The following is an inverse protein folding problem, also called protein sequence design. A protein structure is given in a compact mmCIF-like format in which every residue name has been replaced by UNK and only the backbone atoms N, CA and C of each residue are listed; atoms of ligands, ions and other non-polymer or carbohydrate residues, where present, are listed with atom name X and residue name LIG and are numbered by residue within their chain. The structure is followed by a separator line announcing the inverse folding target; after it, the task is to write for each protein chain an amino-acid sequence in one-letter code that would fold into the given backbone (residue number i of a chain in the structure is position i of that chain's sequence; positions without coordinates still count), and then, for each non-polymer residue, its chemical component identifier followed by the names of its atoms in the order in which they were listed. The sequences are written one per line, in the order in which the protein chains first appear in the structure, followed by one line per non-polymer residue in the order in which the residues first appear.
data_IF_264077680925
#
_entry.id   IF_264077680925
#
_cell.length_a   1.000
_cell.length_b   1.000
_cell.length_c   1.000
_cell.angle_alpha   90.00
_cell.angle_beta   90.00
_cell.angle_gamma   90.00
#
_symmetry.space_group_name_H-M   'P 1'
#
loop_
_entity.id
_entity.type
_entity.pdbx_description
1 polymer ?
#
# COMPACT_ATOMS: atom_id res chain seq x y z
N UNK A 1 -16.27 -1.75 13.92
CA UNK A 1 -16.49 -0.63 12.73
C UNK A 1 -15.40 -0.14 12.35
N UNK A 2 -15.08 0.35 13.22
CA UNK A 2 -13.29 1.40 12.18
C UNK A 2 -12.58 0.08 11.45
N UNK A 3 -11.96 -0.90 11.96
CA UNK A 3 -11.79 -1.97 11.44
C UNK A 3 -12.30 -2.25 10.22
N UNK A 4 -13.23 -2.33 9.80
CA UNK A 4 -13.97 -2.82 9.08
C UNK A 4 -14.02 -1.68 8.14
N UNK A 5 -14.29 -0.73 8.41
CA UNK A 5 -14.18 0.71 7.57
C UNK A 5 -12.57 1.01 6.91
N UNK A 6 -11.68 0.35 7.86
CA UNK A 6 -10.01 0.80 7.13
C UNK A 6 -10.02 -0.46 6.13
N UNK A 7 -10.71 -1.81 6.68
CA UNK A 7 -10.20 -2.65 5.07
C UNK A 7 -10.94 -2.46 4.22
N UNK A 8 -12.07 -2.00 4.18
CA UNK A 8 -12.85 -1.97 2.82
C UNK A 8 -12.38 -0.25 2.34
N UNK A 9 -11.72 0.73 2.57
CA UNK A 9 -11.05 1.78 2.42
C UNK A 9 -9.27 1.38 1.83
N UNK A 10 -8.64 0.41 2.43
CA UNK A 10 -7.45 -0.49 2.00
C UNK A 10 -7.67 -0.90 0.66
N UNK A 11 -8.82 -1.46 0.12
CA UNK A 11 -9.17 -1.75 -1.15
C UNK A 11 -9.39 -1.07 -1.98
N UNK A 12 -9.41 0.20 -2.11
CA UNK A 12 -9.17 1.41 -2.96
C UNK A 12 -8.52 2.14 -3.02
N UNK A 13 -7.58 2.25 -3.70
CA UNK A 13 -6.20 3.46 -3.87
C UNK A 13 -6.48 4.88 -3.74
N UNK A 14 -7.74 5.27 -4.70
CA UNK A 14 -7.87 6.11 -4.73
C UNK A 14 -8.92 7.36 -2.96
N UNK A 15 -9.48 6.00 -2.72
CA UNK A 15 -10.07 6.63 -1.60
C UNK A 15 -9.36 6.56 -0.31
N UNK A 16 -7.86 5.46 -0.60
CA UNK A 16 -7.00 5.75 0.41
C UNK A 16 -6.25 7.02 0.18
N UNK A 17 -6.34 7.64 -0.76
CA UNK A 17 -5.11 8.66 -1.05
C UNK A 17 -6.19 10.11 -0.51
N UNK A 18 -7.57 10.28 -0.73
CA UNK A 18 -8.77 10.70 -0.41
C UNK A 18 -8.84 10.87 1.43
N UNK A 19 -8.74 9.76 2.14
CA UNK A 19 -8.44 9.74 3.65
C UNK A 19 -7.46 10.67 3.74
N UNK A 20 -6.77 10.13 3.58
CA UNK A 20 -5.14 10.57 4.05
C UNK A 20 -4.83 12.05 3.61
N UNK A 21 -5.33 12.79 2.69
CA UNK A 21 -5.54 14.04 2.50
C UNK A 21 -6.29 14.80 3.24
N UNK A 22 -7.76 13.91 4.01
CA UNK A 22 -8.58 14.58 4.99
C UNK A 22 -7.90 14.39 6.65
N UNK A 23 -6.88 13.92 7.12
CA UNK A 23 -6.61 13.53 7.90
C UNK A 23 -4.83 14.53 8.41
N UNK A 24 -4.64 14.72 6.69
CA UNK A 24 -3.10 15.24 6.84
C UNK A 24 -3.48 16.82 7.73
N UNK A 25 -4.36 17.36 7.94
CA UNK A 25 -4.32 18.84 8.48
C UNK A 25 -4.71 18.17 9.64
N UNK A 26 -5.01 17.23 10.47
CA UNK A 26 -4.96 16.66 11.72
C UNK A 26 -3.69 16.13 12.40
N UNK A 27 -2.71 15.62 11.14
CA UNK A 27 -1.53 14.89 11.91
C UNK A 27 -0.18 15.86 11.95
N UNK A 28 -0.53 17.22 12.74
CA UNK A 28 0.04 18.16 12.87
C UNK A 28 1.60 17.80 13.59
N UNK A 29 1.73 16.38 14.26
CA UNK A 29 2.68 16.04 15.02
C UNK A 29 2.57 14.69 14.92
N UNK A 30 2.28 13.64 14.09
CA UNK A 30 2.01 11.93 14.11
C UNK A 30 2.37 11.91 12.88
N UNK A 31 3.20 10.94 12.47
CA UNK A 31 3.40 10.33 10.80
C UNK A 31 1.64 9.20 11.09
N UNK A 32 1.63 9.34 9.56
CA UNK A 32 0.52 7.99 9.36
C UNK A 32 1.36 6.88 8.98
N UNK A 33 1.14 5.51 10.00
CA UNK A 33 1.51 4.22 9.57
C UNK A 33 0.97 3.42 9.04
N UNK A 34 -0.48 3.83 8.75
CA UNK A 34 -1.79 2.82 8.42
C UNK A 34 -2.94 3.71 7.94
N UNK A 35 -3.48 2.70 7.49
CA UNK A 35 -4.66 3.16 6.97
C UNK A 35 -5.75 3.16 8.23
N UNK A 36 -5.87 2.26 8.61
CA UNK A 36 -6.23 2.12 10.38
C UNK A 36 -5.98 3.07 11.24
N UNK A 37 -4.66 3.51 11.42
CA UNK A 37 -4.71 4.89 12.23
C UNK A 37 -4.89 6.33 11.25
N UNK A 38 -5.06 6.23 9.98
CA UNK A 38 -5.83 7.61 9.61
C UNK A 38 -7.30 7.63 9.60
N UNK A 39 -8.03 6.48 10.12
CA UNK A 39 -9.53 6.75 9.69
C UNK A 39 -9.32 6.59 11.52
N UNK A 40 -8.66 6.44 12.30
CA UNK A 40 -9.10 6.45 13.94
C UNK A 40 -8.52 8.12 14.59
N UNK A 41 -8.21 8.58 13.41
CA UNK A 41 -7.44 10.57 13.92
C UNK A 41 -8.97 11.12 13.06
N UNK A 42 -9.07 10.59 12.24
CA UNK A 42 -10.90 11.40 11.18
C UNK A 42 -11.88 10.84 12.42
N UNK A 43 -12.29 10.10 12.65
CA UNK A 43 -12.99 9.80 14.01
C UNK A 43 -14.56 8.90 12.78
N UNK A 44 -15.47 8.17 13.88
CA UNK A 44 -16.12 7.31 13.40
C UNK A 44 -17.21 8.60 12.95
N UNK A 45 -17.52 9.68 13.11
CA UNK A 45 -19.15 10.14 12.38
C UNK A 45 -18.33 10.85 11.02
N UNK A 46 -17.33 11.26 11.07
CA UNK A 46 -16.56 12.01 9.73
C UNK A 46 -15.82 11.06 8.75
N UNK A 47 -15.76 10.04 9.23
CA UNK A 47 -15.71 8.28 8.63
C UNK A 47 -16.97 7.86 7.80
N UNK A 48 -17.85 7.76 8.53
CA UNK A 48 -19.45 7.23 8.14
C UNK A 48 -19.54 7.98 7.17
N UNK A 49 -19.41 9.45 6.81
CA UNK A 49 -19.81 10.56 5.85
C UNK A 49 -19.07 10.91 4.66
N UNK A 50 -18.17 10.32 4.97
CA UNK A 50 -16.62 10.41 3.78
C UNK A 50 -17.28 9.25 3.00
N UNK A 51 -17.48 7.80 3.47
CA UNK A 51 -17.39 6.61 3.38
C UNK A 51 -18.47 6.32 2.32
N UNK A 52 -19.81 7.23 2.92
CA UNK A 52 -21.36 6.78 2.01
C UNK A 52 -20.75 8.11 0.77
N UNK A 53 -20.24 8.93 0.82
CA UNK A 53 -19.63 10.35 -0.71
C UNK A 53 -18.73 9.22 -1.36
N UNK A 54 -17.94 8.43 -0.89
CA UNK A 54 -16.83 7.57 -1.35
C UNK A 54 -17.49 6.56 -2.61
N UNK A 55 -18.49 5.84 -1.70
CA UNK A 55 -19.79 4.91 -2.46
C UNK A 55 -20.17 5.61 -3.72
N UNK A 56 -20.98 6.63 -3.59
CA UNK A 56 -21.74 7.71 -4.27
C UNK A 56 -20.65 7.26 -5.23
N UNK A 57 -19.67 8.11 -5.83
CA UNK A 57 -19.03 8.35 -6.44
C UNK A 57 -18.22 6.86 -7.38
N UNK A 58 -17.84 6.05 -6.33
CA UNK A 58 -17.40 4.71 -6.71
C UNK A 58 -18.76 3.99 -7.72
N UNK A 59 -19.78 4.21 -7.69
CA UNK A 59 -20.94 3.75 -8.17
C UNK A 59 -21.00 4.59 -9.37
N UNK A 60 -20.45 5.26 -9.71
CA UNK A 60 -20.17 6.21 -11.29
C UNK A 60 -18.65 5.72 -11.90
N UNK A 61 -17.90 5.21 -11.15
CA UNK A 61 -16.40 5.54 -11.58
C UNK A 61 -16.29 4.11 -12.41
N UNK A 62 -16.14 3.95 -13.84
CA UNK A 62 -16.16 2.60 -14.58
C UNK A 62 -14.73 1.81 -13.64
N UNK A 63 -15.20 1.29 -13.61
CA UNK A 63 -14.32 0.01 -13.82
C UNK A 63 -12.64 0.25 -13.21
N UNK A 64 -11.95 -0.61 -12.00
CA UNK A 64 -10.98 -0.93 -11.75
C UNK A 64 -9.50 0.03 -12.51
N UNK A 65 -9.26 0.58 -13.09
CA UNK A 65 -7.85 0.68 -14.18
C UNK A 65 -6.58 -0.09 -13.58
N UNK A 66 -5.69 -0.16 -14.77
CA UNK A 66 -4.53 -1.64 -14.52
C UNK A 66 -3.73 -0.78 -13.25
N UNK A 67 -3.63 0.79 -13.46
CA UNK A 67 -2.70 1.36 -12.02
C UNK A 67 -3.33 1.06 -10.57
N UNK A 68 -4.84 0.87 -10.69
CA UNK A 68 -5.63 0.64 -9.08
C UNK A 68 -5.13 -0.89 -9.07
N UNK A 69 -5.17 -1.60 -9.68
CA UNK A 69 -5.06 -2.86 -9.66
C UNK A 69 -3.55 -3.11 -9.59
N UNK A 70 -2.82 -2.42 -9.91
CA UNK A 70 -1.09 -2.69 -9.81
C UNK A 70 -0.50 -2.69 -8.07
N UNK A 71 -1.54 -1.26 -7.76
CA UNK A 71 -1.41 -0.75 -6.52
C UNK A 71 -1.49 -2.09 -5.38
N UNK A 72 -2.78 -2.00 -5.70
CA UNK A 72 -3.75 -3.13 -4.53
C UNK A 72 -2.49 -4.27 -4.57
N UNK A 73 -2.06 -5.09 -5.60
CA UNK A 73 -1.51 -6.07 -5.57
C UNK A 73 -0.19 -6.34 -5.00
N UNK A 74 0.27 -4.99 -5.00
CA UNK A 74 1.76 -4.76 -4.82
C UNK A 74 1.57 -4.35 -3.29
N UNK A 75 0.46 -3.73 -2.44
CA UNK A 75 0.78 -3.18 -1.31
C UNK A 75 0.70 -5.17 -0.60
N UNK A 76 -0.70 -5.93 -1.58
CA UNK A 76 -1.23 -7.24 -0.50
C UNK A 76 0.08 -8.53 -0.76
N UNK A 77 0.82 -8.13 -1.83
CA UNK A 77 2.62 -8.72 -1.76
C UNK A 77 3.14 -8.36 -0.50
N UNK A 78 3.50 -7.12 -0.86
CA UNK A 78 4.27 -6.58 0.26
C UNK A 78 4.03 -6.78 1.93
N UNK A 79 2.94 -6.67 1.98
CA UNK A 79 2.29 -7.01 3.13
C UNK A 79 2.33 -8.67 3.48
N UNK A 80 2.14 -9.58 2.50
CA UNK A 80 2.24 -10.87 2.81
C UNK A 80 4.10 -11.73 2.57
N UNK A 81 4.75 -10.80 2.07
CA UNK A 81 6.12 -11.20 2.30
C UNK A 81 6.76 -10.33 3.97
N UNK A 82 6.36 -9.97 4.48
CA UNK A 82 6.66 -9.35 5.76
C UNK A 82 7.33 -10.09 6.85
N UNK A 83 6.85 -11.30 6.90
CA UNK A 83 7.37 -12.07 7.78
C UNK A 83 8.43 -13.02 7.06
N UNK A 84 8.52 -12.99 6.06
CA UNK A 84 9.96 -13.90 5.33
C UNK A 84 10.89 -12.90 5.07
N UNK A 85 11.20 -11.35 5.47
CA UNK A 85 12.10 -10.56 5.18
C UNK A 85 12.05 -10.41 6.76
N UNK A 86 11.33 -10.44 7.69
CA UNK A 86 11.77 -10.25 9.33
C UNK A 86 10.82 -9.40 9.80
N UNK A 87 10.20 -8.57 9.02
CA UNK A 87 9.66 -7.31 8.80
C UNK A 87 7.89 -7.28 9.22
N UNK A 88 7.64 -8.31 10.13
CA UNK A 88 5.69 -8.80 10.69
C UNK A 88 5.50 -7.55 11.64
N UNK A 89 6.52 -6.70 11.96
CA UNK A 89 6.22 -5.87 12.92
C UNK A 89 5.87 -4.33 12.11
N UNK A 90 6.10 -4.21 10.69
CA UNK A 90 6.42 -3.40 9.43
C UNK A 90 4.95 -3.67 8.56
N UNK A 91 3.86 -4.74 8.85
CA UNK A 91 3.19 -5.26 7.44
C UNK A 91 2.50 -4.03 7.04
N UNK A 92 1.83 -3.15 8.35
CA UNK A 92 1.19 -1.84 7.72
C UNK A 92 1.92 -1.04 6.89
N UNK A 93 3.10 -0.77 6.94
CA UNK A 93 3.88 0.01 6.08
C UNK A 93 4.33 -0.52 4.90
N UNK A 94 4.47 -2.02 5.24
CA UNK A 94 4.08 -2.76 3.60
C UNK A 94 3.61 -2.21 2.30
N UNK A 95 1.99 -2.86 3.70
CA UNK A 95 0.66 -2.23 2.23
C UNK A 95 1.41 -1.12 1.82
N UNK A 96 1.36 0.43 2.65
CA UNK A 96 0.71 1.37 2.15
C UNK A 96 2.01 1.56 0.84
N UNK A 97 3.36 0.92 1.55
CA UNK A 97 4.18 1.46 0.18
C UNK A 97 4.27 0.93 -0.81
N UNK A 98 3.45 -0.22 -0.81
CA UNK A 98 2.84 -0.77 -2.01
C UNK A 98 1.74 -0.22 -2.63
N UNK A 99 0.67 0.71 -1.54
CA UNK A 99 -0.31 1.04 -2.43
C UNK A 99 0.04 2.32 -2.67
N UNK A 100 1.00 3.17 -2.27
CA UNK A 100 1.64 4.41 -2.81
C UNK A 100 3.06 4.31 -3.98
N UNK A 101 3.31 3.26 -4.44
CA UNK A 101 4.34 3.18 -4.99
C UNK A 101 3.76 3.55 -6.60
N UNK A 102 2.76 3.77 -7.02
CA UNK A 102 1.84 4.09 -8.29
C UNK A 102 1.53 5.26 -8.23
N UNK A 103 1.56 6.19 -7.02
CA UNK A 103 1.24 7.78 -6.62
C UNK A 103 1.74 8.72 -7.63
N UNK A 104 3.04 8.39 -8.47
CA UNK A 104 3.59 9.29 -9.16
C UNK A 104 2.36 9.37 -10.52
N UNK A 105 2.09 8.17 -11.21
CA UNK A 105 1.14 7.85 -12.06
C UNK A 105 0.02 8.69 -11.93
N UNK A 106 -0.68 8.54 -10.54
CA UNK A 106 -2.16 8.74 -10.47
C UNK A 106 -2.47 10.10 -10.23
N UNK A 107 -1.11 11.09 -9.83
CA UNK A 107 -1.12 12.46 -9.51
C UNK A 107 -0.21 13.10 -10.20
N UNK A 108 0.65 12.31 -11.68
CA UNK A 108 1.17 12.96 -12.96
C UNK A 108 2.47 13.54 -12.22
N UNK A 109 3.09 13.50 -11.27
CA UNK A 109 3.97 13.82 -10.26
C UNK A 109 5.15 13.29 -10.26
N UNK A 110 6.50 13.63 -10.32
CA UNK A 110 7.96 12.50 -9.49
C UNK A 110 7.31 12.58 -8.45
N UNK A 111 7.75 11.10 -7.82
CA UNK A 111 7.23 10.05 -6.76
C UNK A 111 7.48 11.41 -5.31
N UNK A 112 8.16 12.15 -5.53
CA UNK A 112 9.04 13.11 -4.08
C UNK A 112 7.73 14.17 -4.12
N UNK A 113 7.31 14.72 -5.03
CA UNK A 113 6.43 15.64 -5.02
C UNK A 113 4.51 14.93 -4.80
N UNK A 114 4.57 13.65 -5.51
CA UNK A 114 3.61 13.09 -4.95
C UNK A 114 3.25 13.00 -3.54
N UNK A 115 4.12 12.19 -3.11
CA UNK A 115 3.98 12.01 -1.47
C UNK A 115 4.05 12.87 -0.42
N UNK A 116 4.59 14.11 -1.32
CA UNK A 116 3.84 15.73 -0.45
C UNK A 116 2.52 15.68 0.03
N UNK A 117 2.05 14.85 -0.73
CA UNK A 117 -0.04 15.29 -1.04
C UNK A 117 -0.64 14.64 0.15
N UNK A 118 0.58 13.51 0.43
CA UNK A 118 -0.23 12.66 1.71
C UNK A 118 1.31 12.34 3.06
N UNK A 119 0.74 12.56 3.87
CA UNK A 119 1.33 12.75 5.33
C UNK A 119 1.91 10.72 5.68
N UNK A 120 2.62 10.33 5.10
CA UNK A 120 3.37 9.16 5.62
C UNK A 120 4.48 9.17 6.24
N UNK A 121 4.98 7.89 6.96
CA UNK A 121 6.18 7.87 7.61
C UNK A 121 7.29 7.87 6.52
N UNK A 122 8.54 8.45 7.53
CA UNK A 122 9.49 8.15 6.54
C UNK A 122 10.59 7.28 5.69
N UNK A 123 9.93 6.40 6.52
CA UNK A 123 10.69 4.61 5.91
C UNK A 123 9.80 4.59 4.86
N UNK A 124 8.75 4.93 4.68
CA UNK A 124 7.46 4.57 3.23
C UNK A 124 8.45 5.67 2.31
N UNK A 125 8.03 6.55 2.06
CA UNK A 125 9.47 7.69 1.40
C UNK A 125 10.31 7.24 1.02
N UNK A 126 11.21 7.14 1.93
CA UNK A 126 12.52 6.46 1.56
C UNK A 126 12.96 5.48 0.89
N UNK A 127 11.64 4.48 0.78
CA UNK A 127 11.83 3.29 0.57
C UNK A 127 11.55 3.65 -1.20
N UNK A 128 10.41 4.26 -1.31
CA UNK A 128 9.60 4.86 -2.55
C UNK A 128 10.26 5.29 -3.64
N UNK A 129 11.68 6.47 -3.02
CA UNK A 129 12.13 7.47 -3.67
C UNK A 129 13.31 7.09 -3.89
N UNK A 130 14.40 6.93 -2.52
CA UNK A 130 15.43 6.56 -2.39
C UNK A 130 15.90 5.04 -2.57
N UNK A 131 14.91 4.11 -2.64
CA UNK A 131 14.85 3.02 -2.41
C UNK A 131 16.11 2.33 -1.22
N UNK A 132 16.22 2.97 -0.19
CA UNK A 132 16.96 2.91 1.55
C UNK A 132 15.70 2.90 2.31
N UNK A 133 16.17 2.50 3.85
CA UNK A 133 15.58 1.98 4.74
C UNK A 133 15.07 -0.05 4.70
N UNK A 134 14.75 0.21 5.72
CA UNK A 134 14.47 -1.34 6.35
C UNK A 134 13.11 -1.42 5.35
N UNK A 135 12.23 -0.70 4.42
CA UNK A 135 11.30 -1.34 3.85
C UNK A 135 11.62 -1.19 2.52
N UNK A 136 12.66 -0.72 1.83
CA UNK A 136 13.45 -0.85 0.40
C UNK A 136 13.06 -2.16 -0.05
N UNK A 137 13.95 -3.44 0.68
CA UNK A 137 14.12 -4.68 0.09
C UNK A 137 12.87 -5.35 0.26
N UNK A 138 12.03 -5.23 0.36
CA UNK A 138 10.51 -6.18 -0.18
C UNK A 138 10.21 -4.98 -1.33
N UNK A 139 10.15 -3.86 -1.07
CA UNK A 139 9.96 -3.03 -2.12
C UNK A 139 10.68 -3.51 -3.86
N UNK A 140 12.06 -3.31 -3.82
CA UNK A 140 12.94 -3.91 -4.64
C UNK A 140 12.19 -5.49 -5.56
N UNK A 141 12.32 -6.03 -4.31
CA UNK A 141 12.27 -7.19 -4.44
C UNK A 141 10.77 -7.46 -5.07
N UNK A 142 9.80 -6.94 -4.89
CA UNK A 142 8.46 -6.99 -5.80
C UNK A 142 8.39 -6.70 -6.93
N UNK A 143 8.98 -5.21 -6.98
CA UNK A 143 9.65 -5.00 -8.52
C UNK A 143 10.38 -5.74 -9.64
N UNK A 144 10.93 -6.53 -8.70
CA UNK A 144 12.09 -7.62 -9.52
C UNK A 144 10.47 -8.75 -10.36
N UNK A 145 10.57 -9.11 -9.18
CA UNK A 145 9.22 -10.42 -9.07
C UNK A 145 8.35 -9.91 -10.20
N UNK A 146 7.74 -8.24 -10.26
CA UNK A 146 6.53 -7.76 -11.52
C UNK A 146 7.24 -7.63 -12.55
N UNK A 147 8.54 -7.69 -12.86
CA UNK A 147 9.01 -7.58 -14.17
C UNK A 147 10.16 -8.72 -14.74
N UNK A 148 9.78 -9.97 -13.86
CA UNK A 148 10.14 -11.08 -14.17
C UNK A 148 11.59 -11.40 -14.25
N UNK A 149 12.39 -10.79 -13.34
CA UNK A 149 13.90 -10.05 -13.14
C UNK A 149 13.78 -11.75 -12.46
N UNK A 150 14.18 -13.40 -12.51
CA UNK A 150 14.36 -13.76 -11.75
C UNK A 150 15.75 -14.44 -11.47
N UNK A 151 16.74 -13.95 -12.31
CA UNK A 151 17.93 -13.65 -11.53
C UNK A 151 18.36 -13.04 -10.49
N UNK A 152 17.50 -11.67 -10.32
CA UNK A 152 17.57 -10.93 -9.11
C UNK A 152 17.25 -11.59 -7.92
N UNK A 153 15.69 -12.17 -8.30
CA UNK A 153 14.29 -12.46 -7.18
C UNK A 153 15.51 -13.62 -6.89
N UNK A 154 15.90 -14.28 -7.82
CA UNK A 154 16.55 -15.86 -6.81
C UNK A 154 18.02 -15.55 -5.67
N UNK A 155 18.55 -14.06 -6.11
CA UNK A 155 19.81 -13.68 -5.66
C UNK A 155 19.31 -12.95 -4.46
N UNK A 156 18.37 -12.32 -4.36
CA UNK A 156 17.43 -12.11 -3.12
C UNK A 156 17.04 -13.04 -1.90
N UNK A 157 16.42 -14.02 -2.55
CA UNK A 157 16.27 -15.27 -2.06
C UNK A 157 17.14 -15.38 -1.26
N UNK A 158 18.28 -15.98 -1.88
CA UNK A 158 19.14 -16.43 -1.41
C UNK A 158 19.96 -15.74 -0.22
N UNK A 159 19.92 -14.12 -0.48
CA UNK A 159 20.21 -13.48 0.72
C UNK A 159 19.58 -13.68 1.78
N UNK A 160 18.17 -13.19 1.64
CA UNK A 160 17.12 -13.88 2.60
C UNK A 160 16.67 -14.92 3.67
N UNK A 161 17.53 -15.98 2.66
CA UNK A 161 16.96 -17.20 3.24
C UNK A 161 15.38 -17.49 2.94
N UNK A 162 14.73 -17.24 1.74
CA UNK A 162 13.46 -17.49 1.47
C UNK A 162 13.14 -18.26 0.47
N UNK A 163 12.20 -19.55 0.91
CA UNK A 163 12.06 -20.21 -0.44
C UNK A 163 11.45 -19.99 -1.17
N UNK A 164 10.86 -20.72 -2.66
CA UNK A 164 9.83 -20.47 -3.39
C UNK A 164 8.60 -20.52 -3.03
N UNK A 165 8.51 -21.18 -2.20
CA UNK A 165 7.03 -21.79 -2.18
C UNK A 165 6.15 -20.46 -1.40
N UNK A 166 7.34 -19.63 -0.40
CA UNK A 166 6.83 -18.94 0.68
C UNK A 166 6.40 -17.62 -0.55
N UNK A 167 7.44 -17.62 -1.38
CA UNK A 167 7.58 -16.35 -2.41
C UNK A 167 5.60 -16.53 -3.15
N UNK A 168 5.61 -17.81 -3.75
CA UNK A 168 4.18 -18.01 -4.60
C UNK A 168 3.51 -18.35 -3.70
N UNK A 169 3.38 -18.60 -2.80
CA UNK A 169 2.00 -18.24 -1.80
C UNK A 169 1.73 -16.70 -1.36
N UNK A 170 3.09 -15.90 -1.23
CA UNK A 170 2.72 -14.75 -0.73
C UNK A 170 2.06 -13.98 -2.15
N UNK A 171 2.52 -14.55 -3.55
CA UNK A 171 1.76 -13.89 -4.41
C UNK A 171 0.70 -14.21 -4.92
N UNK A 172 0.01 -15.81 -4.61
CA UNK A 172 -0.85 -16.06 -5.06
C UNK A 172 -2.22 -15.65 -4.47
N UNK A 173 -1.50 -15.62 -2.93
CA UNK A 173 -2.38 -15.04 -1.60
C UNK A 173 -3.11 -13.62 -1.86
N UNK A 174 -1.88 -12.89 -2.90
CA UNK A 174 -2.27 -11.34 -2.95
C UNK A 174 -3.26 -11.13 -4.09
N UNK A 175 -3.40 -12.24 -5.53
CA UNK A 175 -3.55 -12.56 -6.15
C UNK A 175 -5.54 -12.75 -6.15
N UNK A 176 -5.33 -13.66 -5.30
CA UNK A 176 -7.17 -14.25 -4.15
C UNK A 176 -7.71 -13.33 -3.95
N UNK A 177 -6.95 -12.82 -2.77
CA UNK A 177 -7.45 -11.40 -1.91
C UNK A 177 -7.80 -10.00 -3.11
N UNK A 178 -7.36 -10.27 -3.97
CA UNK A 178 -7.45 -8.74 -4.96
C UNK A 178 -8.84 -9.30 -5.78
N UNK A 179 -9.20 -10.94 -6.12
CA UNK A 179 -10.24 -10.92 -6.69
C UNK A 179 -11.58 -11.22 -5.30
N UNK A 180 -11.31 -10.65 -4.55
CA UNK A 180 -12.28 -10.52 -3.74
C UNK A 180 -12.69 -8.91 -3.21
N UNK A 181 -11.80 -7.98 -3.53
CA UNK A 181 -12.28 -7.08 -3.50
C UNK A 181 -12.38 -6.33 -4.62
N UNK A 182 -13.01 -6.55 -5.68
CA UNK A 182 -13.77 -6.77 -7.40
C UNK A 182 -14.82 -6.56 -7.48
#
# INVERSE_FOLDING_TARGET
ELTTAADIISRDTALTIDLLKMVQPLAVNSEITSIRHAAAMLGQRELKKWINTAVANALYADKPNEVTRLSLLRAKFAENLAEAFGLKAQKDELFLMGLFSVLDVILEKPMAEALKVVHVAGEISNALIYHIGVLAPVYDFVLQYETANWAEVSRLMLLKNIDMDTVYEAYTSALKWYRTVR
#
